data_IF_093431691506
#
_entry.id   IF_093431691506
#
_cell.length_a   1.000
_cell.length_b   1.000
_cell.length_c   1.000
_cell.angle_alpha   90.00
_cell.angle_beta   90.00
_cell.angle_gamma   90.00
#
_symmetry.space_group_name_H-M   'P 1'
#
loop_
_entity.id
_entity.type
_entity.pdbx_description
1 polymer ?
#
# COMPACT_ATOMS: atom_id res chain seq x y z
N UNK A 1 -57.45 3.47 -49.26
CA UNK A 1 -56.27 2.51 -49.11
C UNK A 1 -55.06 3.39 -48.41
N UNK A 2 -54.33 2.37 -48.18
CA UNK A 2 -52.87 2.43 -46.91
C UNK A 2 -51.69 3.49 -47.24
N UNK A 3 -50.85 4.47 -47.10
CA UNK A 3 -49.77 4.50 -46.57
C UNK A 3 -49.53 5.75 -46.24
N UNK A 4 -48.65 5.50 -44.68
CA UNK A 4 -47.13 5.31 -44.80
C UNK A 4 -46.70 6.51 -43.24
N UNK A 5 -46.69 6.72 -42.53
CA UNK A 5 -46.31 7.81 -41.69
C UNK A 5 -44.63 7.01 -41.33
N UNK A 6 -43.96 8.44 -42.11
CA UNK A 6 -42.53 7.76 -41.57
C UNK A 6 -41.74 8.17 -40.14
N UNK A 7 -41.67 7.78 -39.44
CA UNK A 7 -40.75 8.35 -38.34
C UNK A 7 -39.14 8.62 -38.30
N UNK A 8 -39.03 9.56 -38.41
CA UNK A 8 -37.75 10.16 -38.67
C UNK A 8 -37.08 9.21 -36.91
N UNK A 9 -36.35 8.20 -37.11
CA UNK A 9 -35.18 7.75 -35.90
C UNK A 9 -33.92 8.71 -35.91
N UNK A 10 -33.98 9.68 -35.42
CA UNK A 10 -32.33 10.31 -34.96
C UNK A 10 -31.34 9.41 -34.53
N UNK A 11 -30.24 8.97 -35.48
CA UNK A 11 -29.18 7.89 -35.26
C UNK A 11 -27.93 9.07 -34.53
N UNK A 12 -28.24 8.98 -33.04
CA UNK A 12 -26.71 9.68 -32.29
C UNK A 12 -26.30 8.80 -32.09
N UNK A 13 -25.00 9.32 -33.14
CA UNK A 13 -23.54 8.57 -33.29
C UNK A 13 -22.96 9.09 -32.40
N UNK A 14 -22.90 8.71 -30.83
CA UNK A 14 -22.04 8.88 -29.53
C UNK A 14 -20.23 8.39 -29.89
N UNK A 15 -19.58 9.56 -30.31
CA UNK A 15 -18.18 9.86 -30.46
C UNK A 15 -17.91 9.63 -29.10
N UNK A 16 -17.60 8.25 -28.85
CA UNK A 16 -16.94 7.67 -27.63
C UNK A 16 -15.49 8.52 -27.88
N UNK A 17 -14.75 9.27 -27.00
CA UNK A 17 -13.62 9.85 -26.33
C UNK A 17 -12.54 8.60 -26.45
N UNK A 18 -12.17 8.56 -27.22
CA UNK A 18 -10.94 7.59 -27.04
C UNK A 18 -9.80 7.87 -26.16
N UNK A 19 -9.36 7.72 -24.76
CA UNK A 19 -8.23 8.61 -23.94
C UNK A 19 -6.98 7.99 -24.81
N UNK A 20 -6.51 9.15 -25.49
CA UNK A 20 -4.97 9.62 -26.42
C UNK A 20 -3.95 8.39 -25.22
N UNK A 21 -3.90 7.88 -25.78
CA UNK A 21 -2.43 6.77 -24.95
C UNK A 21 -1.06 8.12 -25.55
N UNK A 22 -0.74 8.58 -23.87
CA UNK A 22 0.38 9.02 -24.26
C UNK A 22 1.58 8.15 -24.65
N UNK A 23 2.58 8.13 -25.71
CA UNK A 23 3.25 7.49 -26.26
C UNK A 23 4.59 7.90 -25.17
N UNK A 24 5.09 6.99 -24.58
CA UNK A 24 6.17 6.76 -24.14
C UNK A 24 7.47 7.11 -25.11
N UNK A 25 8.33 7.32 -25.68
CA UNK A 25 9.59 7.42 -26.63
C UNK A 25 10.43 6.49 -27.05
N UNK A 26 10.16 6.22 -28.04
CA UNK A 26 11.04 4.81 -29.13
C UNK A 26 12.35 4.73 -28.38
N UNK A 27 13.05 3.76 -27.76
CA UNK A 27 14.00 3.52 -27.75
C UNK A 27 14.29 2.08 -28.37
N UNK A 28 15.06 1.76 -29.13
CA UNK A 28 15.76 1.19 -30.53
C UNK A 28 14.05 0.05 -30.45
N UNK A 29 12.96 0.48 -31.29
CA UNK A 29 11.96 0.20 -31.82
C UNK A 29 11.00 -0.64 -30.28
N UNK A 30 11.11 -0.36 -29.48
CA UNK A 30 10.24 -0.59 -28.18
C UNK A 30 9.59 0.69 -28.21
N UNK A 31 8.30 0.23 -27.69
CA UNK A 31 6.85 1.44 -27.51
C UNK A 31 6.65 1.39 -26.24
N UNK A 32 6.51 2.27 -25.51
CA UNK A 32 6.37 2.23 -23.80
C UNK A 32 4.86 2.81 -24.12
N UNK A 33 3.88 2.30 -23.79
CA UNK A 33 2.57 2.66 -23.05
C UNK A 33 2.21 2.29 -22.08
N UNK A 34 1.50 3.67 -20.78
CA UNK A 34 1.43 3.81 -19.74
C UNK A 34 2.42 4.59 -18.81
N UNK A 35 2.34 4.72 -18.02
CA UNK A 35 1.33 3.93 -16.53
C UNK A 35 0.02 4.14 -16.51
N UNK A 36 -0.62 2.96 -16.10
CA UNK A 36 -1.98 2.68 -15.66
C UNK A 36 -1.81 2.37 -14.47
N UNK A 37 -2.84 3.34 -13.49
CA UNK A 37 -3.24 2.39 -12.47
C UNK A 37 -4.00 1.02 -12.14
N UNK A 38 -3.66 0.06 -11.63
CA UNK A 38 -4.18 -1.12 -11.71
C UNK A 38 -4.45 -1.56 -10.50
N UNK A 39 -5.03 -2.61 -10.46
CA UNK A 39 -5.73 -3.13 -9.00
C UNK A 39 -6.17 -4.80 -9.24
N UNK A 40 -5.24 -5.71 -8.37
CA UNK A 40 -5.50 -7.07 -8.74
C UNK A 40 -6.12 -7.79 -7.30
N UNK A 41 -7.02 -8.52 -7.02
CA UNK A 41 -7.52 -9.01 -5.87
C UNK A 41 -5.72 -10.05 -5.88
N UNK A 42 -5.68 -10.34 -4.57
CA UNK A 42 -4.18 -11.00 -4.46
C UNK A 42 -4.45 -12.25 -3.55
N UNK A 43 -4.48 -13.51 -4.20
CA UNK A 43 -5.00 -14.79 -3.89
C UNK A 43 -4.32 -15.49 -3.39
N UNK A 44 -2.75 -14.79 -3.43
CA UNK A 44 -1.35 -15.85 -2.86
C UNK A 44 -1.64 -16.88 -4.17
N UNK A 45 -0.69 -18.05 -3.75
CA UNK A 45 -0.28 -19.58 -4.34
C UNK A 45 -1.93 -20.06 -4.30
N UNK A 46 -2.89 -19.89 -3.57
CA UNK A 46 -3.88 -20.68 -2.92
C UNK A 46 -5.02 -20.53 -3.01
N UNK A 47 -5.40 -18.97 -4.22
CA UNK A 47 -6.96 -19.37 -4.61
C UNK A 47 -8.32 -18.32 -3.80
N UNK A 48 -7.69 -17.89 -2.47
CA UNK A 48 -8.28 -17.19 -1.88
C UNK A 48 -7.89 -15.67 -1.57
N UNK A 49 -8.30 -14.64 -1.43
CA UNK A 49 -7.78 -13.04 -1.24
C UNK A 49 -8.05 -13.07 0.21
N UNK A 50 -6.34 -13.07 0.22
CA UNK A 50 -5.77 -12.27 1.61
C UNK A 50 -5.29 -10.73 1.60
N UNK A 51 -5.34 -9.64 0.52
CA UNK A 51 -4.78 -8.97 -0.12
C UNK A 51 -5.47 -8.02 -1.39
N UNK A 52 -5.67 -6.95 -1.43
CA UNK A 52 -5.28 -6.13 -2.68
C UNK A 52 -4.32 -5.40 -3.09
N UNK A 53 -3.89 -6.14 -3.77
CA UNK A 53 -2.66 -5.30 -4.61
C UNK A 53 -3.62 -4.19 -5.50
N UNK A 54 -2.30 -2.97 -5.20
CA UNK A 54 -2.45 -1.72 -6.42
C UNK A 54 -0.92 -1.57 -6.81
N UNK A 55 -1.01 -1.42 -8.20
CA UNK A 55 0.28 -0.89 -8.79
C UNK A 55 -0.01 -0.07 -10.27
N UNK A 56 1.01 0.27 -10.88
CA UNK A 56 0.84 0.69 -12.16
C UNK A 56 1.21 -0.55 -13.04
N UNK A 57 0.71 -0.60 -13.94
CA UNK A 57 1.04 -1.57 -15.31
C UNK A 57 1.56 -0.40 -16.55
N UNK A 58 2.49 -0.60 -17.21
CA UNK A 58 3.70 -0.17 -17.99
C UNK A 58 3.65 -1.59 -19.11
N UNK A 59 3.41 -1.17 -20.42
CA UNK A 59 3.77 -1.98 -20.99
C UNK A 59 4.84 -1.52 -22.05
N UNK A 60 5.88 -2.80 -22.71
CA UNK A 60 6.66 -2.27 -23.79
C UNK A 60 6.29 -3.30 -24.26
N UNK A 61 6.12 -2.64 -25.67
CA UNK A 61 5.70 -3.69 -27.19
C UNK A 61 6.79 -2.99 -27.95
N UNK A 62 7.43 -4.25 -28.33
CA UNK A 62 8.78 -4.19 -30.37
C UNK A 62 8.06 -4.77 -31.24
N UNK A 63 8.33 -4.16 -32.29
CA UNK A 63 7.59 -4.86 -33.71
C UNK A 63 9.20 -5.49 -33.89
N UNK A 64 8.91 -7.00 -33.99
CA UNK A 64 9.52 -8.07 -34.63
C UNK A 64 9.99 -7.76 -35.63
N UNK A 65 9.11 -6.99 -36.63
CA UNK A 65 9.24 -7.17 -37.87
C UNK A 65 8.68 -7.85 -39.56
N UNK A 66 7.85 -9.02 -38.71
CA UNK A 66 7.23 -10.21 -39.32
C UNK A 66 6.08 -9.94 -39.01
N UNK A 67 5.47 -9.14 -38.19
CA UNK A 67 3.79 -9.49 -37.89
C UNK A 67 3.65 -9.51 -36.59
N UNK A 68 4.10 -9.81 -35.79
CA UNK A 68 4.53 -10.16 -34.45
C UNK A 68 5.36 -9.51 -33.82
N UNK A 69 4.54 -9.10 -32.31
CA UNK A 69 5.31 -8.43 -31.52
C UNK A 69 5.47 -9.10 -30.50
N UNK A 70 6.53 -8.69 -29.25
CA UNK A 70 7.09 -9.00 -28.53
C UNK A 70 6.70 -7.82 -27.12
N UNK A 71 5.56 -8.31 -26.09
CA UNK A 71 4.80 -7.57 -25.15
C UNK A 71 5.88 -7.86 -23.79
N UNK A 72 6.37 -6.92 -23.42
CA UNK A 72 6.77 -7.05 -21.87
C UNK A 72 5.54 -6.09 -20.53
N UNK A 73 4.97 -6.73 -19.87
CA UNK A 73 4.18 -5.59 -18.88
C UNK A 73 5.45 -5.85 -17.59
N UNK A 74 5.44 -4.71 -17.00
CA UNK A 74 6.37 -4.16 -15.80
C UNK A 74 5.11 -3.57 -14.74
N UNK A 75 5.69 -3.51 -13.81
CA UNK A 75 4.73 -3.58 -12.96
C UNK A 75 5.54 -2.63 -11.61
N UNK A 76 4.60 -1.27 -11.37
CA UNK A 76 5.58 -0.14 -10.46
C UNK A 76 4.97 0.38 -9.49
N UNK A 77 5.29 0.96 -8.61
CA UNK A 77 4.64 1.62 -7.26
C UNK A 77 3.69 0.73 -6.44
N UNK A 78 4.20 -0.62 -6.07
CA UNK A 78 3.58 -1.29 -5.62
C UNK A 78 3.04 -1.40 -4.64
N UNK A 79 1.78 -2.05 -4.02
CA UNK A 79 1.83 -1.84 -2.62
C UNK A 79 -0.15 -2.19 -2.41
N UNK A 80 -0.30 -3.12 -1.14
CA UNK A 80 -1.29 -3.88 -0.78
C UNK A 80 -1.57 -3.56 0.24
N UNK A 81 -3.23 -3.78 0.44
CA UNK A 81 -3.89 -3.69 1.66
C UNK A 81 -4.36 -4.85 2.20
N UNK A 82 -4.14 -5.40 3.25
CA UNK A 82 -4.52 -6.97 3.66
C UNK A 82 -6.28 -6.69 3.92
N UNK A 83 -6.77 -8.03 4.10
CA UNK A 83 -8.41 -8.05 4.38
C UNK A 83 -8.48 -8.51 5.50
N UNK A 84 -7.09 -8.79 6.34
CA UNK A 84 -7.86 -9.58 7.44
C UNK A 84 -6.95 -8.31 8.61
N UNK A 85 -7.06 -8.79 10.11
CA UNK A 85 -7.12 -7.56 11.16
C UNK A 85 -5.39 -7.80 11.46
N UNK A 86 -5.15 -6.22 11.21
CA UNK A 86 -4.03 -5.96 11.74
C UNK A 86 -4.16 -5.95 13.60
N UNK A 87 -2.79 -5.98 13.85
CA UNK A 87 -2.75 -5.63 15.69
C UNK A 87 -1.23 -5.19 15.51
N UNK A 88 -1.37 -4.93 16.52
CA UNK A 88 0.38 -4.04 16.58
C UNK A 88 0.70 -3.43 17.98
N UNK A 89 1.72 -3.21 18.48
CA UNK A 89 2.18 -2.32 19.35
C UNK A 89 2.87 -1.43 19.26
N UNK A 90 3.19 -0.30 19.53
CA UNK A 90 5.06 0.69 19.75
C UNK A 90 4.77 1.28 20.66
N UNK A 91 6.42 0.83 21.69
CA UNK A 91 6.58 1.64 22.93
C UNK A 91 7.88 2.24 22.66
N UNK A 92 7.76 2.88 23.70
CA UNK A 92 8.86 3.87 23.61
C UNK A 92 8.85 4.42 25.68
N UNK A 93 9.87 5.40 25.59
CA UNK A 93 9.65 6.34 26.84
C UNK A 93 9.56 7.41 26.41
N UNK A 94 8.46 8.27 27.06
CA UNK A 94 8.40 9.71 26.49
C UNK A 94 8.53 10.62 27.87
N UNK A 95 9.70 11.71 27.73
CA UNK A 95 10.20 12.47 28.44
C UNK A 95 9.30 13.99 27.96
N UNK A 96 9.10 14.39 29.58
CA UNK A 96 7.68 15.60 29.23
C UNK A 96 8.07 16.27 30.76
N UNK A 97 7.66 17.86 30.90
CA UNK A 97 7.05 18.12 32.22
C UNK A 97 5.50 18.17 32.56
N UNK A 98 4.92 17.37 31.20
CA UNK A 98 3.44 17.53 31.29
C UNK A 98 2.70 15.83 31.03
N UNK A 99 2.08 15.52 31.86
CA UNK A 99 1.08 14.22 31.87
C UNK A 99 -0.67 15.09 31.69
N UNK A 100 -1.36 15.24 30.61
CA UNK A 100 -2.76 15.27 30.80
C UNK A 100 -3.61 13.99 30.27
N UNK A 101 -3.55 13.15 30.56
CA UNK A 101 -4.41 11.68 30.43
C UNK A 101 -6.01 11.91 29.83
N UNK A 102 -6.70 12.83 30.57
CA UNK A 102 -8.24 13.30 29.88
C UNK A 102 -8.22 14.10 28.58
N UNK A 103 -6.86 15.02 28.46
CA UNK A 103 -7.12 15.63 27.06
C UNK A 103 -7.25 15.26 25.79
N UNK A 104 -7.24 13.61 25.64
CA UNK A 104 -7.68 13.02 24.60
C UNK A 104 -9.04 13.14 23.99
N UNK A 105 -9.05 13.15 22.63
CA UNK A 105 -10.53 12.78 22.42
C UNK A 105 -9.61 12.44 20.84
N UNK A 106 -11.50 11.59 20.32
CA UNK A 106 -11.19 11.28 18.53
C UNK A 106 -10.16 11.43 17.80
N UNK A 107 -10.56 13.61 17.96
CA UNK A 107 -10.02 14.27 17.26
C UNK A 107 -8.81 14.54 17.31
N UNK A 108 -8.20 14.49 18.31
CA UNK A 108 -6.91 14.81 18.87
C UNK A 108 -6.10 13.65 18.76
N UNK A 109 -6.64 12.88 19.22
CA UNK A 109 -5.55 11.37 19.57
C UNK A 109 -5.79 9.94 18.52
N UNK A 110 -5.98 10.90 17.72
CA UNK A 110 -6.51 9.66 16.21
C UNK A 110 -5.00 8.81 15.63
N UNK A 111 -3.62 9.82 16.00
CA UNK A 111 -2.66 9.13 15.79
C UNK A 111 -1.53 9.48 16.72
N UNK A 112 -0.62 8.94 16.25
CA UNK A 112 0.66 9.04 17.75
C UNK A 112 1.18 10.33 18.08
N UNK A 113 1.41 11.04 17.20
CA UNK A 113 1.73 12.59 17.20
C UNK A 113 0.60 13.40 17.87
N UNK A 114 -0.57 13.27 17.18
CA UNK A 114 -1.67 13.97 18.16
C UNK A 114 -1.64 13.35 19.80
N UNK A 115 -1.74 12.24 19.83
CA UNK A 115 -1.72 11.56 21.60
C UNK A 115 -0.24 12.33 22.33
N UNK A 116 0.55 12.41 21.65
CA UNK A 116 2.06 12.91 22.13
C UNK A 116 1.92 14.28 22.96
N UNK A 117 1.17 14.78 21.76
CA UNK A 117 1.25 16.30 21.63
C UNK A 117 -0.01 16.71 22.65
N UNK A 118 -0.61 16.14 22.68
CA UNK A 118 -2.07 16.41 23.31
C UNK A 118 -2.15 16.32 25.33
N UNK A 119 -1.16 15.15 25.47
CA UNK A 119 -1.23 14.30 26.43
C UNK A 119 0.17 14.73 27.00
N UNK A 120 1.18 15.29 26.69
CA UNK A 120 2.20 15.24 26.94
C UNK A 120 2.97 16.85 26.80
N UNK A 121 1.77 17.59 26.03
CA UNK A 121 2.32 18.90 25.71
C UNK A 121 3.30 19.38 24.42
N UNK A 122 2.65 20.66 23.92
CA UNK A 122 3.19 21.04 22.10
C UNK A 122 4.78 21.11 22.34
N UNK A 123 5.63 20.37 21.82
CA UNK A 123 6.94 20.54 21.44
C UNK A 123 8.46 20.47 22.54
N UNK A 124 7.32 19.51 23.55
CA UNK A 124 8.06 19.18 24.60
C UNK A 124 8.20 17.45 25.04
N UNK A 125 7.36 17.46 24.48
CA UNK A 125 7.52 15.31 24.50
C UNK A 125 8.32 15.06 23.76
N UNK A 126 10.04 14.16 24.16
CA UNK A 126 10.18 13.35 23.65
C UNK A 126 10.46 12.16 23.67
N UNK A 127 10.09 11.19 22.52
CA UNK A 127 9.27 10.40 22.62
C UNK A 127 10.55 9.10 21.79
N UNK A 128 11.07 8.39 22.48
CA UNK A 128 12.48 7.64 22.35
C UNK A 128 12.24 7.24 20.98
N UNK A 129 11.22 6.75 20.44
CA UNK A 129 10.94 6.11 19.02
C UNK A 129 10.88 7.13 17.77
N UNK A 130 10.96 8.54 17.88
CA UNK A 130 10.87 9.73 17.14
C UNK A 130 12.08 10.15 16.90
N UNK A 131 13.32 9.65 18.09
CA UNK A 131 14.72 10.34 17.84
C UNK A 131 15.89 9.16 17.81
N UNK A 132 15.21 7.87 17.58
CA UNK A 132 16.39 6.86 17.18
C UNK A 132 17.38 6.96 18.50
N UNK A 133 16.93 7.24 19.49
CA UNK A 133 17.66 7.02 20.95
C UNK A 133 16.76 6.42 22.29
N UNK A 134 17.43 5.54 22.65
CA UNK A 134 16.87 5.10 24.17
C UNK A 134 15.84 3.61 23.33
N UNK A 135 15.20 2.94 24.11
CA UNK A 135 14.61 1.91 24.17
C UNK A 135 13.39 1.82 23.22
N UNK A 136 13.49 2.02 21.91
CA UNK A 136 12.37 1.53 21.04
C UNK A 136 11.72 0.13 20.94
N UNK A 137 10.69 -0.18 20.54
CA UNK A 137 10.54 -1.39 20.52
C UNK A 137 8.69 -1.60 19.43
N UNK A 138 9.00 -2.28 18.85
CA UNK A 138 7.34 -2.49 17.58
C UNK A 138 7.03 -3.21 17.31
N UNK A 139 5.82 -4.15 17.06
CA UNK A 139 5.59 -5.68 16.51
C UNK A 139 3.72 -5.05 15.87
N UNK A 140 4.09 -5.37 14.74
CA UNK A 140 3.05 -5.61 13.63
C UNK A 140 2.57 -7.28 13.83
N UNK A 141 1.41 -6.97 13.62
CA UNK A 141 0.88 -8.19 13.10
C UNK A 141 -0.88 -8.63 12.77
N UNK A 142 -0.04 -9.37 10.99
CA UNK A 142 -1.45 -9.79 10.77
C UNK A 142 -1.37 -11.34 10.71
N UNK A 143 -3.06 -11.33 11.09
CA UNK A 143 -3.55 -12.60 11.30
C UNK A 143 -4.90 -13.12 11.11
N UNK A 144 -5.18 -13.96 9.72
CA UNK A 144 -6.88 -14.41 9.42
C UNK A 144 -6.89 -15.39 10.19
N UNK A 145 -8.27 -15.13 10.88
CA UNK A 145 -8.92 -16.35 11.44
C UNK A 145 -9.28 -17.62 10.24
N UNK A 146 -9.49 -16.96 8.90
CA UNK A 146 -9.12 -18.48 7.78
C UNK A 146 -8.49 -19.09 7.61
N UNK A 147 -8.71 -20.25 8.18
CA UNK A 147 -7.46 -21.19 8.26
C UNK A 147 -7.10 -22.20 6.58
N UNK A 148 -7.75 -21.26 5.67
CA UNK A 148 -8.00 -21.75 4.70
C UNK A 148 -6.92 -21.38 3.72
N UNK A 149 -6.01 -20.13 4.20
CA UNK A 149 -4.81 -19.74 4.06
C UNK A 149 -3.77 -20.32 4.52
N UNK A 150 -2.84 -20.65 3.68
CA UNK A 150 -1.64 -20.87 3.64
C UNK A 150 -0.75 -19.92 4.60
N UNK A 151 -0.89 -19.08 4.34
CA UNK A 151 -0.59 -17.48 5.09
C UNK A 151 -1.20 -17.08 5.83
N UNK A 152 -1.54 -17.37 6.86
CA UNK A 152 -2.77 -16.36 7.67
C UNK A 152 -1.72 -15.68 8.80
N UNK A 153 -0.61 -15.61 9.10
CA UNK A 153 -0.15 -14.77 10.01
C UNK A 153 1.36 -14.40 9.30
N UNK A 154 1.62 -13.11 9.68
CA UNK A 154 3.24 -12.48 9.16
C UNK A 154 3.11 -11.17 10.53
N UNK A 155 4.51 -11.58 10.72
CA UNK A 155 4.80 -10.38 12.00
C UNK A 155 6.20 -9.75 11.52
N UNK A 156 6.08 -8.82 11.60
CA UNK A 156 6.73 -7.53 11.16
C UNK A 156 7.03 -7.00 12.74
N UNK A 157 8.33 -6.72 13.38
CA UNK A 157 9.13 -6.69 14.58
C UNK A 157 10.13 -5.79 14.92
N UNK A 158 10.25 -5.42 15.48
CA UNK A 158 11.48 -4.47 15.81
C UNK A 158 11.90 -3.30 17.11
N UNK A 159 13.33 -3.03 16.35
CA UNK A 159 13.31 -1.79 17.56
C UNK A 159 14.65 -1.43 17.98
N UNK A 160 15.13 -0.32 18.82
CA UNK A 160 16.15 0.10 19.30
C UNK A 160 16.07 -1.03 20.38
N UNK A 161 16.90 -2.04 20.79
CA UNK A 161 17.50 -2.41 21.91
C UNK A 161 18.65 -2.13 22.70
N UNK A 162 18.82 -2.64 23.68
CA UNK A 162 20.23 -1.96 24.63
C UNK A 162 20.83 -3.35 24.52
N UNK A 163 22.02 -3.42 23.63
CA UNK A 163 23.14 -4.04 24.17
C UNK A 163 23.76 -4.33 25.64
N UNK A 164 24.22 -5.05 25.83
CA UNK A 164 25.05 -5.34 27.22
C UNK A 164 26.16 -4.35 27.89
N UNK A 165 26.41 -3.76 26.34
CA UNK A 165 27.38 -2.55 26.55
C UNK A 165 26.86 -1.23 26.68
N UNK A 166 25.43 -1.19 27.02
CA UNK A 166 24.59 -0.01 26.97
C UNK A 166 24.25 0.75 25.71
N UNK A 167 25.08 0.35 24.63
CA UNK A 167 24.72 0.62 23.35
C UNK A 167 23.17 0.52 22.61
N UNK A 168 22.43 1.12 22.21
CA UNK A 168 21.42 0.74 21.53
C UNK A 168 21.65 0.15 19.85
N UNK A 169 21.16 -0.90 19.51
CA UNK A 169 21.31 -1.44 18.53
C UNK A 169 19.69 -1.88 17.78
N UNK A 170 19.99 -1.42 16.39
CA UNK A 170 18.46 -1.62 15.49
C UNK A 170 18.08 -3.34 15.15
N UNK A 171 17.25 -4.15 15.78
CA UNK A 171 17.06 -4.84 15.43
C UNK A 171 15.99 -5.30 14.71
N UNK A 172 15.42 -5.59 13.78
CA UNK A 172 14.21 -6.07 12.87
C UNK A 172 14.11 -7.19 12.11
N UNK A 173 12.82 -7.61 12.77
CA UNK A 173 12.56 -9.23 12.02
C UNK A 173 11.49 -9.40 11.68
N UNK A 174 11.47 -9.52 10.40
CA UNK A 174 9.65 -9.84 9.58
C UNK A 174 9.99 -11.80 9.54
N UNK A 175 8.96 -12.13 10.23
CA UNK A 175 8.57 -13.34 10.14
C UNK A 175 7.14 -13.63 9.57
N UNK A 176 7.41 -14.95 8.51
CA UNK A 176 5.85 -15.11 7.97
C UNK A 176 5.92 -14.69 6.12
N UNK A 177 5.00 -14.92 5.59
CA UNK A 177 4.98 -14.64 3.90
C UNK A 177 3.92 -13.25 3.32
N UNK A 178 4.64 -12.13 3.08
CA UNK A 178 3.65 -11.13 1.96
C UNK A 178 3.99 -11.63 0.98
N UNK A 179 4.82 -12.39 0.29
CA UNK A 179 4.54 -12.79 -1.27
C UNK A 179 5.87 -13.81 -1.32
N UNK A 180 6.53 -14.95 -1.41
CA UNK A 180 7.07 -15.25 -2.16
C UNK A 180 6.27 -16.17 -3.66
N UNK A 181 6.39 -15.33 -4.98
CA UNK A 181 6.40 -15.95 -6.10
C UNK A 181 7.54 -17.25 -6.47
#
# INVERSE_FOLDING_TARGET
MRRIVGFAGALFLSLALVPAIALGGDDNGTQQIGPFDSTSTDNGSCSQPWAIDMFQRLFKVHDNGDGTFAVREEFREGRFVTSGPVQGFLEGTVTSATFSPDACTQATCSTLAGFLTTTFGAGGATFTCNTGTGKCTFNFEYNSPDQSLRYHHWTDRGGYTQAQDGTFVYDEVFSGDIANE
#
